data_IF_346954047248
#
_entry.id   IF_346954047248
#
_cell.length_a   1.000
_cell.length_b   1.000
_cell.length_c   1.000
_cell.angle_alpha   90.00
_cell.angle_beta   90.00
_cell.angle_gamma   90.00
#
_symmetry.space_group_name_H-M   'P 1'
#
loop_
_entity.id
_entity.type
_entity.pdbx_description
1 polymer ?
#
# COMPACT_ATOMS: atom_id res chain seq x y z
N UNK A 1 16.48 10.34 9.80
CA UNK A 1 18.03 10.37 9.25
C UNK A 1 18.85 9.32 9.83
N UNK A 2 19.12 8.34 8.53
CA UNK A 2 20.11 7.22 8.78
C UNK A 2 21.63 7.92 8.52
N UNK A 3 22.88 7.94 9.08
CA UNK A 3 23.66 8.74 9.23
C UNK A 3 24.20 9.85 8.30
N UNK A 4 23.20 10.78 9.19
CA UNK A 4 23.48 12.13 8.68
C UNK A 4 22.80 12.69 7.54
N UNK A 5 22.25 11.64 6.39
CA UNK A 5 21.39 11.90 5.34
C UNK A 5 19.91 11.79 6.33
N UNK A 6 19.22 12.85 5.12
CA UNK A 6 17.83 12.92 5.22
C UNK A 6 17.25 12.12 3.79
N UNK A 7 16.09 11.15 5.20
CA UNK A 7 15.65 10.11 3.58
C UNK A 7 14.31 11.10 3.43
N UNK A 8 13.52 11.85 3.82
CA UNK A 8 13.22 12.87 3.34
C UNK A 8 13.10 14.24 3.85
N UNK A 9 12.64 14.94 2.88
CA UNK A 9 12.39 16.90 3.09
C UNK A 9 11.79 18.06 2.95
N UNK A 10 11.36 18.72 3.52
CA UNK A 10 10.46 19.73 2.98
C UNK A 10 9.23 18.99 2.38
N UNK A 11 8.47 17.90 2.81
CA UNK A 11 7.60 17.38 2.23
C UNK A 11 6.41 17.83 2.76
N UNK A 12 5.11 18.38 2.34
CA UNK A 12 4.09 18.79 2.66
C UNK A 12 3.12 18.29 1.28
N UNK A 13 2.44 17.24 2.36
CA UNK A 13 1.05 16.38 1.38
C UNK A 13 -0.02 16.11 2.17
N UNK A 14 -1.14 16.21 1.93
CA UNK A 14 -2.46 15.63 2.32
C UNK A 14 -3.38 15.28 1.57
N UNK A 15 -4.11 13.94 2.49
CA UNK A 15 -5.07 13.19 1.70
C UNK A 15 -6.14 13.22 2.28
N UNK A 16 -7.45 13.28 1.62
CA UNK A 16 -8.62 13.47 1.95
C UNK A 16 -9.24 11.70 2.04
N UNK A 17 -10.06 11.49 2.65
CA UNK A 17 -11.17 10.38 2.94
C UNK A 17 -10.96 9.63 1.51
N UNK A 18 -11.58 10.27 0.70
CA UNK A 18 -12.43 9.85 -0.41
C UNK A 18 -11.10 10.20 -2.25
N UNK A 19 -9.84 10.18 -1.53
CA UNK A 19 -8.99 10.59 -2.20
C UNK A 19 -8.15 8.89 -2.95
N UNK A 20 -7.74 8.29 -3.81
CA UNK A 20 -6.92 7.70 -3.85
C UNK A 20 -5.68 7.88 -4.74
N UNK A 21 -4.52 7.50 -3.70
CA UNK A 21 -3.33 8.37 -4.30
C UNK A 21 -2.14 7.40 -4.60
N UNK A 22 -1.70 7.52 -5.56
CA UNK A 22 0.24 6.90 -6.39
C UNK A 22 0.88 7.30 -5.99
N UNK A 23 1.89 6.98 -5.09
CA UNK A 23 3.57 7.71 -4.73
C UNK A 23 4.40 6.66 -5.75
N UNK A 24 4.85 7.96 -6.42
CA UNK A 24 5.74 7.15 -7.87
C UNK A 24 6.98 7.87 -7.84
N UNK A 25 8.38 7.26 -7.75
CA UNK A 25 9.66 7.77 -7.74
C UNK A 25 10.43 6.75 -8.14
N UNK A 26 11.54 6.86 -7.88
CA UNK A 26 12.99 5.59 -8.37
C UNK A 26 12.92 4.97 -6.87
N UNK A 27 14.14 4.03 -6.99
CA UNK A 27 14.17 3.14 -6.08
C UNK A 27 15.42 4.48 -5.28
N UNK A 28 14.83 4.32 -3.92
CA UNK A 28 15.63 5.37 -2.65
C UNK A 28 14.73 7.12 -2.46
N UNK A 29 14.27 7.40 -3.39
CA UNK A 29 12.87 8.82 -3.69
C UNK A 29 12.71 8.78 -1.80
N UNK A 30 12.58 7.91 -0.82
CA UNK A 30 11.96 8.16 0.00
C UNK A 30 10.27 7.67 0.38
N UNK A 31 9.88 6.89 -0.78
CA UNK A 31 8.76 6.10 -0.68
C UNK A 31 8.20 5.81 0.63
N UNK A 32 8.68 4.39 0.67
CA UNK A 32 8.77 3.62 2.16
C UNK A 32 9.02 4.74 3.14
N UNK A 33 9.79 5.29 3.17
CA UNK A 33 9.94 6.19 4.41
C UNK A 33 8.78 7.50 4.67
N UNK A 34 7.95 7.92 3.64
CA UNK A 34 6.78 8.58 3.75
C UNK A 34 5.55 7.64 4.14
N UNK A 35 5.31 6.13 4.02
CA UNK A 35 4.50 5.42 4.19
C UNK A 35 4.83 4.98 5.46
N UNK A 36 6.04 4.58 6.23
CA UNK A 36 6.39 4.62 7.40
C UNK A 36 5.67 5.61 8.36
N UNK A 37 5.52 6.84 7.99
CA UNK A 37 5.41 7.94 8.78
C UNK A 37 3.92 7.80 8.65
N UNK A 38 3.14 7.77 7.57
CA UNK A 38 1.96 7.96 7.43
C UNK A 38 1.31 6.31 8.53
N UNK A 39 1.62 4.91 8.36
CA UNK A 39 1.57 4.39 9.12
C UNK A 39 1.71 3.95 10.52
N UNK A 40 2.35 4.99 11.21
CA UNK A 40 3.24 5.69 12.57
C UNK A 40 3.75 4.35 12.97
N UNK A 41 4.99 3.60 12.09
CA UNK A 41 6.09 2.73 12.13
C UNK A 41 7.27 3.69 12.44
N UNK A 42 7.53 4.96 11.92
CA UNK A 42 8.23 5.90 12.26
C UNK A 42 7.48 7.42 12.67
N UNK A 43 8.98 7.80 13.25
CA UNK A 43 8.43 9.38 13.92
C UNK A 43 9.33 10.22 13.03
N UNK A 44 8.74 11.83 12.78
CA UNK A 44 9.39 12.67 12.12
C UNK A 44 10.48 13.12 12.73
N UNK A 45 11.58 13.48 12.58
CA UNK A 45 12.76 14.44 13.06
C UNK A 45 12.35 15.39 13.30
N UNK A 46 11.88 16.07 12.37
CA UNK A 46 11.22 17.48 12.42
C UNK A 46 10.22 17.29 11.67
N UNK A 47 9.22 18.72 11.67
CA UNK A 47 7.82 19.09 11.09
C UNK A 47 6.69 18.26 11.77
N UNK A 48 5.43 17.91 11.41
CA UNK A 48 4.26 17.27 12.25
C UNK A 48 3.59 16.38 11.14
N UNK A 49 3.11 15.19 11.36
CA UNK A 49 2.38 14.27 10.87
C UNK A 49 1.60 14.05 11.71
N UNK A 50 0.36 14.14 10.72
CA UNK A 50 -1.23 13.58 11.18
C UNK A 50 -1.52 12.88 10.69
N UNK A 51 -2.56 11.47 10.90
CA UNK A 51 -3.31 10.41 10.09
C UNK A 51 -4.29 10.27 10.60
N UNK A 52 -4.90 10.10 9.69
CA UNK A 52 -6.69 10.11 10.31
C UNK A 52 -7.33 11.10 11.35
N UNK A 53 -6.39 12.78 11.52
CA UNK A 53 -6.61 13.59 12.38
C UNK A 53 -5.56 13.31 13.44
N UNK A 54 -5.17 12.36 13.77
CA UNK A 54 -4.21 11.99 14.96
C UNK A 54 -2.83 12.52 14.65
N UNK A 55 -2.48 13.41 15.81
CA UNK A 55 -1.03 13.78 15.48
C UNK A 55 0.03 12.78 15.96
N UNK A 56 1.01 12.11 15.32
CA UNK A 56 1.89 11.69 15.45
C UNK A 56 2.94 12.01 17.22
N UNK A 57 3.16 11.19 17.72
CA UNK A 57 3.89 11.63 19.10
C UNK A 57 2.98 12.10 20.08
N UNK A 58 1.53 12.27 19.96
CA UNK A 58 0.31 12.62 20.96
C UNK A 58 -0.92 11.56 21.14
N UNK A 59 -0.61 10.72 19.98
CA UNK A 59 -1.78 9.69 19.88
C UNK A 59 -1.47 8.14 20.28
N UNK A 60 -2.26 7.24 20.81
CA UNK A 60 -1.70 6.09 21.33
C UNK A 60 -1.44 5.22 19.28
N UNK A 61 -0.85 4.89 19.66
CA UNK A 61 -0.34 4.52 17.76
C UNK A 61 -0.70 2.95 18.02
N UNK A 62 -1.18 1.81 19.05
CA UNK A 62 -1.59 0.50 19.08
C UNK A 62 -2.98 1.22 18.47
N UNK A 63 -3.71 1.74 19.23
CA UNK A 63 -5.38 2.31 18.47
C UNK A 63 -5.15 2.78 17.65
N UNK A 64 -3.98 3.47 16.90
CA UNK A 64 -4.04 4.03 15.57
C UNK A 64 -4.16 3.50 14.32
N UNK A 65 -2.78 2.18 14.91
CA UNK A 65 -3.03 1.27 14.08
C UNK A 65 -3.95 0.20 13.52
N UNK A 66 -4.83 0.01 14.54
CA UNK A 66 -5.98 -1.06 14.36
C UNK A 66 -7.05 -0.17 12.92
N UNK A 67 -6.85 1.50 12.93
CA UNK A 67 -7.92 1.85 11.85
C UNK A 67 -6.84 2.37 10.10
N UNK A 68 -5.54 1.67 10.24
CA UNK A 68 -4.36 1.63 9.08
C UNK A 68 -4.21 0.03 8.94
N UNK A 69 -4.82 -0.34 7.43
CA UNK A 69 -4.26 -1.18 7.13
C UNK A 69 -2.86 -1.16 6.39
N UNK A 70 -2.24 -1.74 6.15
CA UNK A 70 -0.56 -1.91 5.66
C UNK A 70 -0.20 -3.19 5.05
N UNK A 71 0.17 -3.39 3.71
CA UNK A 71 0.52 -4.33 3.17
C UNK A 71 2.15 -4.06 2.78
N UNK A 72 3.07 -4.45 3.11
CA UNK A 72 4.32 -4.05 3.09
C UNK A 72 5.33 -5.48 3.13
N UNK A 73 6.78 -5.63 2.22
CA UNK A 73 7.56 -6.32 2.14
C UNK A 73 8.11 -7.14 3.58
N UNK A 74 8.10 -5.84 4.34
CA UNK A 74 8.62 -5.50 5.93
C UNK A 74 7.30 -6.71 6.75
N UNK A 75 6.20 -6.08 6.32
CA UNK A 75 5.69 -6.76 7.40
C UNK A 75 5.50 -8.65 6.90
N UNK A 76 5.04 -8.92 5.83
CA UNK A 76 5.65 -10.42 5.23
C UNK A 76 6.34 -11.19 5.69
N UNK A 77 7.97 -10.49 5.93
CA UNK A 77 9.17 -11.29 6.73
C UNK A 77 8.89 -11.51 8.35
N UNK A 78 7.60 -10.94 8.72
CA UNK A 78 7.75 -10.97 10.09
C UNK A 78 6.39 -11.53 10.34
N UNK A 79 5.93 -12.11 9.35
CA UNK A 79 4.36 -13.44 9.48
C UNK A 79 5.38 -14.97 9.58
N UNK A 80 4.55 -15.64 10.25
CA UNK A 80 5.12 -17.05 10.12
C UNK A 80 4.84 -18.05 9.37
N UNK A 81 5.75 -18.14 8.33
CA UNK A 81 5.64 -19.27 7.74
C UNK A 81 4.75 -20.36 7.74
N UNK A 82 4.69 -21.11 8.38
CA UNK A 82 4.00 -22.26 8.90
C UNK A 82 2.13 -21.87 9.19
N UNK A 83 1.90 -20.65 9.20
CA UNK A 83 0.34 -20.74 9.49
C UNK A 83 -0.16 -20.34 7.99
N UNK A 84 -1.55 -20.64 7.95
CA UNK A 84 -2.44 -21.33 6.86
C UNK A 84 -2.25 -19.32 6.65
N UNK A 85 -2.85 -19.36 4.88
CA UNK A 85 -3.17 -18.21 4.61
C UNK A 85 -4.52 -17.42 5.11
N UNK A 86 -5.32 -18.17 5.47
CA UNK A 86 -6.55 -17.80 6.78
C UNK A 86 -6.20 -17.45 7.57
N UNK A 87 -4.89 -18.24 8.71
CA UNK A 87 -5.05 -17.63 10.14
C UNK A 87 -4.20 -16.19 9.80
N UNK A 88 -3.07 -16.18 8.57
CA UNK A 88 -2.74 -15.14 8.44
C UNK A 88 -3.71 -13.96 7.78
N UNK A 89 -4.55 -13.93 7.51
CA UNK A 89 -5.97 -13.07 7.35
C UNK A 89 -6.36 -13.05 8.69
N UNK A 90 -6.61 -13.68 9.38
CA UNK A 90 -7.42 -13.83 10.38
C UNK A 90 -6.80 -13.11 11.76
N UNK A 91 -5.89 -13.36 12.00
CA UNK A 91 -4.86 -12.60 13.27
C UNK A 91 -4.87 -11.42 12.84
N UNK A 92 -5.40 -10.38 11.87
CA UNK A 92 -5.16 -9.24 11.69
C UNK A 92 -5.89 -8.46 12.70
N UNK A 93 -7.52 -9.52 12.99
CA UNK A 93 -8.57 -8.41 13.76
C UNK A 93 -8.27 -8.20 14.89
N UNK A 94 -7.34 -9.03 15.58
CA UNK A 94 -7.13 -8.34 16.60
C UNK A 94 -4.90 -7.61 16.77
N UNK A 95 -5.35 -7.28 15.56
CA UNK A 95 -3.62 -6.68 15.18
C UNK A 95 -2.18 -7.53 15.94
N UNK A 96 -2.88 -8.56 16.05
CA UNK A 96 -1.29 -9.93 15.82
C UNK A 96 -0.48 -10.81 15.12
N UNK A 97 0.47 -11.00 15.38
CA UNK A 97 1.33 -11.65 14.32
C UNK A 97 1.27 -13.07 14.89
N UNK A 98 0.57 -14.10 14.19
CA UNK A 98 1.01 -15.31 14.48
C UNK A 98 -0.79 -15.74 15.68
N UNK A 99 -1.00 -16.77 15.31
CA UNK A 99 -2.01 -17.19 16.25
C UNK A 99 -1.60 -18.04 17.17
N UNK A 100 -2.47 -17.27 18.49
CA UNK A 100 -1.84 -18.03 19.95
C UNK A 100 -3.18 -18.44 20.62
N UNK A 101 -3.81 -17.55 21.43
CA UNK A 101 -5.47 -17.87 21.92
C UNK A 101 -6.42 -17.53 21.99
N UNK A 102 -6.43 -16.30 20.92
CA UNK A 102 -7.48 -15.39 20.75
C UNK A 102 -8.43 -16.60 20.69
N UNK A 103 -9.50 -15.70 20.74
CA UNK A 103 -11.10 -16.53 19.99
C UNK A 103 -11.42 -15.42 19.28
N UNK A 104 -11.62 -16.38 17.82
CA UNK A 104 -12.08 -15.22 16.86
C UNK A 104 -13.75 -16.05 16.49
N UNK A 105 -14.77 -15.08 16.68
CA UNK A 105 -15.87 -15.64 16.13
C UNK A 105 -16.15 -16.05 14.82
N UNK A 106 -17.31 -16.34 14.32
CA UNK A 106 -17.87 -16.84 13.09
C UNK A 106 -17.82 -15.10 12.41
N UNK A 107 -18.17 -14.12 12.89
CA UNK A 107 -18.03 -13.42 11.68
C UNK A 107 -16.33 -12.54 11.18
N UNK A 108 -15.55 -12.47 12.19
CA UNK A 108 -14.28 -12.90 12.15
C UNK A 108 -13.36 -13.90 10.85
N UNK A 109 -14.19 -15.12 11.01
CA UNK A 109 -13.90 -16.05 9.93
C UNK A 109 -14.56 -15.99 8.56
N UNK A 110 -15.56 -15.02 8.80
CA UNK A 110 -16.57 -15.26 7.78
C UNK A 110 -16.03 -13.95 6.86
N UNK A 111 -15.40 -12.75 7.59
CA UNK A 111 -14.61 -12.02 6.84
C UNK A 111 -13.39 -12.54 6.18
N UNK A 112 -12.41 -12.90 6.88
CA UNK A 112 -11.38 -13.48 6.47
C UNK A 112 -11.07 -14.17 4.87
N UNK A 113 -12.59 -15.18 4.93
CA UNK A 113 -12.83 -15.86 3.86
C UNK A 113 -12.93 -14.98 2.61
N UNK A 114 -13.95 -14.38 2.72
CA UNK A 114 -14.59 -13.32 1.79
C UNK A 114 -12.89 -12.38 1.22
N UNK A 115 -12.95 -12.04 2.30
CA UNK A 115 -11.50 -11.14 1.61
C UNK A 115 -10.71 -11.53 1.26
N UNK A 116 -10.21 -13.46 1.46
CA UNK A 116 -9.19 -13.77 0.86
C UNK A 116 -9.82 -13.93 -0.53
N UNK A 117 -10.89 -14.56 -0.62
CA UNK A 117 -11.99 -14.81 -2.45
C UNK A 117 -11.69 -13.72 -3.06
N UNK A 118 -11.80 -12.13 -2.48
CA UNK A 118 -12.11 -10.93 -3.09
C UNK A 118 -11.03 -10.72 -4.12
N UNK A 119 -9.41 -11.05 -2.90
CA UNK A 119 -8.14 -11.05 -3.95
C UNK A 119 -7.55 -12.56 -4.43
N UNK A 120 -8.59 -13.35 -4.74
CA UNK A 120 -8.29 -14.36 -5.48
C UNK A 120 -7.56 -15.67 -4.86
N UNK A 121 -7.39 -15.41 -3.88
CA UNK A 121 -6.62 -16.78 -2.93
C UNK A 121 -7.36 -17.47 -2.03
N UNK A 122 -8.83 -17.57 -2.19
CA UNK A 122 -9.33 -18.61 -1.24
C UNK A 122 -9.55 -19.83 -1.27
N UNK A 123 -9.32 -20.23 -2.60
CA UNK A 123 -8.97 -21.55 -2.80
C UNK A 123 -7.66 -22.01 -2.17
N UNK A 124 -6.49 -21.03 -1.44
CA UNK A 124 -5.48 -21.48 -0.70
C UNK A 124 -5.53 -20.96 0.37
N UNK A 125 -6.71 -20.69 1.41
CA UNK A 125 -7.04 -20.43 2.31
C UNK A 125 -6.22 -21.20 4.07
N UNK A 126 -6.41 -22.96 3.20
CA UNK A 126 -5.91 -23.63 4.35
C UNK A 126 -4.07 -24.19 3.80
N UNK A 127 -3.48 -23.75 2.68
CA UNK A 127 -2.84 -23.55 2.06
C UNK A 127 -1.25 -22.86 3.42
N UNK A 128 -0.18 -22.91 3.43
CA UNK A 128 0.49 -22.70 4.52
C UNK A 128 1.24 -21.79 3.54
N UNK A 129 1.32 -20.24 4.48
CA UNK A 129 1.83 -19.02 3.74
C UNK A 129 2.88 -18.89 3.21
N UNK A 130 4.10 -19.68 3.76
CA UNK A 130 5.42 -19.58 3.41
C UNK A 130 5.38 -20.90 2.35
N UNK A 131 4.53 -21.37 1.84
CA UNK A 131 4.58 -21.99 0.17
C UNK A 131 3.98 -21.41 -0.61
N UNK A 132 3.00 -20.76 -0.34
CA UNK A 132 2.55 -19.33 -1.38
C UNK A 132 3.65 -18.76 -2.57
N UNK A 133 3.02 -18.59 -3.61
CA UNK A 133 3.99 -17.90 -4.64
C UNK A 133 3.73 -16.58 -4.26
N UNK A 134 4.74 -15.66 -4.78
CA UNK A 134 4.83 -14.13 -4.40
C UNK A 134 3.64 -13.25 -4.80
N UNK A 135 2.89 -13.46 -5.60
CA UNK A 135 1.76 -12.96 -6.11
C UNK A 135 0.35 -13.29 -5.23
N UNK A 136 0.66 -15.36 -4.61
CA UNK A 136 -0.47 -15.44 -4.02
C UNK A 136 -0.45 -14.82 -2.51
N UNK A 137 1.06 -14.58 -2.11
CA UNK A 137 1.67 -13.82 -0.51
C UNK A 137 0.79 -12.57 -0.41
N UNK A 138 1.24 -11.67 -1.96
CA UNK A 138 1.13 -10.18 -1.74
C UNK A 138 -0.20 -10.16 -1.72
N UNK A 139 -1.29 -10.52 -2.58
CA UNK A 139 -2.73 -10.80 -2.17
C UNK A 139 -3.47 -11.03 -1.00
N UNK A 140 -2.50 -12.05 -0.46
CA UNK A 140 -3.11 -12.65 0.98
C UNK A 140 -3.03 -11.63 2.25
N UNK A 141 -1.37 -10.68 1.65
CA UNK A 141 -1.38 -9.68 2.61
C UNK A 141 -2.33 -8.37 2.52
N UNK A 142 -3.04 -8.46 1.14
CA UNK A 142 -3.71 -7.61 1.06
C UNK A 142 -4.93 -7.64 1.89
N UNK A 143 -5.32 -8.81 1.54
CA UNK A 143 -6.85 -9.52 2.32
C UNK A 143 -6.25 -9.20 4.03
N UNK A 144 -5.39 -9.58 4.63
CA UNK A 144 -4.83 -8.84 6.29
C UNK A 144 -5.27 -7.95 6.03
N UNK A 145 -4.42 -7.03 5.36
CA UNK A 145 -4.28 -5.69 5.87
C UNK A 145 -5.84 -4.77 5.87
N UNK A 146 -6.63 -5.50 4.99
CA UNK A 146 -8.53 -5.31 4.81
C UNK A 146 -9.02 -6.13 6.13
N UNK A 147 -8.35 -6.79 6.70
CA UNK A 147 -9.20 -6.99 7.70
C UNK A 147 -9.58 -6.49 9.12
N UNK A 148 -9.33 -5.57 9.49
CA UNK A 148 -9.68 -4.68 10.53
C UNK A 148 -10.46 -3.36 10.19
N UNK A 149 -10.97 -3.47 8.94
CA UNK A 149 -12.00 -2.39 7.81
C UNK A 149 -11.32 -0.85 8.37
N UNK A 150 -9.94 -1.05 8.06
CA UNK A 150 -9.38 0.02 8.06
C UNK A 150 -9.75 1.55 7.45
N UNK A 151 -10.14 2.55 7.93
CA UNK A 151 -9.52 4.42 7.16
C UNK A 151 -8.91 4.35 6.14
N UNK A 152 -7.45 3.69 6.64
CA UNK A 152 -6.54 4.00 5.38
C UNK A 152 -5.88 2.94 5.29
N UNK A 153 -5.66 2.37 3.60
CA UNK A 153 -4.97 1.41 3.31
C UNK A 153 -3.87 1.91 2.74
N UNK A 154 -2.59 1.41 2.91
CA UNK A 154 -1.29 1.28 2.57
C UNK A 154 -0.54 0.30 1.93
N UNK A 155 -0.42 0.47 0.59
CA UNK A 155 0.54 -0.34 -0.40
C UNK A 155 2.05 -0.11 -0.82
N UNK A 156 2.95 -0.96 0.01
CA UNK A 156 4.55 -1.06 -0.51
C UNK A 156 4.43 -1.83 -1.45
N UNK A 157 4.74 -1.20 -3.14
CA UNK A 157 4.76 -1.51 -4.13
C UNK A 157 4.20 -3.52 -3.92
N UNK A 158 3.15 -3.49 -3.90
CA UNK A 158 2.68 -4.84 -4.23
C UNK A 158 2.33 -5.63 -5.24
N UNK A 159 2.91 -4.73 -6.25
CA UNK A 159 2.85 -5.95 -7.67
C UNK A 159 4.46 -6.16 -7.83
N UNK A 160 5.73 -5.89 -6.72
CA UNK A 160 7.06 -6.25 -7.24
C UNK A 160 7.28 -7.12 -7.16
N UNK A 161 8.15 -7.67 -8.41
CA UNK A 161 8.53 -8.90 -8.57
C UNK A 161 7.28 -9.85 -9.38
N UNK A 162 6.20 -9.40 -9.28
CA UNK A 162 5.14 -10.44 -10.07
C UNK A 162 5.08 -10.48 -11.41
N UNK A 163 4.82 -11.64 -12.22
CA UNK A 163 4.88 -11.67 -13.28
C UNK A 163 3.74 -11.07 -14.07
N UNK A 164 3.71 -11.01 -15.30
CA UNK A 164 2.62 -10.20 -15.73
C UNK A 164 1.11 -10.57 -15.59
N UNK A 165 0.57 -11.58 -15.72
CA UNK A 165 -0.29 -11.89 -15.43
C UNK A 165 -1.18 -11.80 -13.85
N UNK A 166 -0.33 -12.21 -13.12
CA UNK A 166 -0.27 -11.84 -11.67
C UNK A 166 -0.60 -10.37 -11.58
N UNK A 167 0.54 -9.57 -11.87
CA UNK A 167 0.21 -8.06 -11.85
C UNK A 167 -0.59 -7.55 -12.39
N UNK A 168 -1.13 -8.29 -13.53
CA UNK A 168 -2.23 -7.57 -13.99
C UNK A 168 -3.75 -7.56 -13.40
N UNK A 169 -3.90 -9.62 -13.02
CA UNK A 169 -4.69 -9.11 -11.72
C UNK A 169 -4.71 -8.90 -10.42
N UNK A 170 -3.63 -8.55 -10.15
CA UNK A 170 -3.65 -7.70 -8.86
C UNK A 170 -4.25 -6.12 -9.13
N UNK A 171 -3.77 -5.74 -10.48
CA UNK A 171 -3.75 -4.23 -11.17
C UNK A 171 -5.55 -4.08 -11.04
N UNK A 172 -6.27 -5.14 -11.86
CA UNK A 172 -7.57 -5.39 -11.38
C UNK A 172 -8.32 -5.06 -10.15
N UNK A 173 -8.01 -5.89 -9.29
CA UNK A 173 -8.75 -6.28 -8.18
C UNK A 173 -8.59 -4.87 -7.75
N UNK A 174 -6.91 -4.23 -7.48
CA UNK A 174 -7.12 -3.16 -7.03
C UNK A 174 -7.98 -1.70 -7.64
N UNK A 175 -7.94 -2.19 -8.94
CA UNK A 175 -9.26 -0.81 -9.37
C UNK A 175 -10.63 -1.33 -9.10
N UNK A 176 -11.13 -2.46 -8.90
CA UNK A 176 -12.16 -3.11 -8.36
C UNK A 176 -12.35 -2.12 -6.87
N UNK A 177 -11.32 -2.44 -6.08
CA UNK A 177 -11.43 -1.69 -4.48
C UNK A 177 -11.67 -0.33 -4.55
N UNK A 178 -10.92 0.14 -5.76
CA UNK A 178 -10.07 1.88 -5.48
C UNK A 178 -11.85 2.37 -6.10
N UNK A 179 -12.78 1.47 -7.13
CA UNK A 179 -13.88 2.41 -7.50
C UNK A 179 -15.13 1.55 -6.42
N UNK A 180 -14.86 1.20 -5.69
CA UNK A 180 -15.78 0.98 -4.17
C UNK A 180 -16.22 2.01 -3.83
N UNK A 181 -17.30 3.04 -3.78
CA UNK A 181 -17.61 4.05 -2.40
C UNK A 181 -17.27 3.78 -0.99
N UNK A 182 -17.31 2.30 -0.57
CA UNK A 182 -17.37 2.04 0.41
C UNK A 182 -15.64 1.36 1.16
N UNK A 183 -14.84 1.66 0.37
CA UNK A 183 -13.69 1.92 0.26
C UNK A 183 -12.71 2.32 1.49
N UNK A 184 -11.61 2.14 1.84
CA UNK A 184 -10.87 3.13 2.81
C UNK A 184 -9.98 3.79 1.44
N UNK A 185 -9.80 4.80 2.14
CA UNK A 185 -8.39 5.84 1.57
C UNK A 185 -7.41 4.69 1.18
N UNK A 186 -6.90 5.33 -0.44
CA UNK A 186 -5.81 4.54 -0.88
C UNK A 186 -4.91 5.40 -0.76
N UNK A 187 -3.39 4.57 -0.59
CA UNK A 187 -2.00 4.92 -0.91
C UNK A 187 -0.90 3.50 -1.02
N UNK A 188 -1.02 4.15 -2.78
CA UNK A 188 -0.10 3.00 -3.41
C UNK A 188 1.25 3.39 -3.50
N UNK A 189 2.37 3.01 -3.45
CA UNK A 189 3.78 3.52 -3.45
C UNK A 189 3.92 2.17 -4.94
N UNK A 190 4.77 2.91 -5.65
CA UNK A 190 4.91 1.91 -6.59
C UNK A 190 6.11 2.92 -7.79
N UNK A 191 7.14 2.14 -8.08
CA UNK A 191 8.34 2.91 -9.54
C UNK A 191 7.92 2.50 -10.79
N UNK A 192 6.53 2.08 -10.89
CA UNK A 192 6.17 1.34 -12.77
C UNK A 192 4.84 2.24 -12.37
N UNK A 193 4.53 3.09 -13.59
CA UNK A 193 3.35 3.94 -13.99
C UNK A 193 2.14 2.45 -14.54
N UNK A 194 2.68 1.92 -15.04
CA UNK A 194 2.01 0.37 -15.29
C UNK A 194 0.90 -0.28 -14.28
N UNK A 195 1.61 0.04 -13.23
CA UNK A 195 0.88 -0.20 -12.24
C UNK A 195 -0.23 0.81 -11.47
N UNK A 196 -0.44 1.95 -11.38
CA UNK A 196 -1.37 2.35 -11.19
C UNK A 196 -2.59 2.13 -11.34
N UNK A 197 -3.95 1.65 -10.74
CA UNK A 197 -5.36 1.43 -11.62
C UNK A 197 -6.14 1.70 -11.62
N UNK A 198 -7.00 1.82 -12.64
CA UNK A 198 -8.10 2.68 -12.77
C UNK A 198 -8.87 3.06 -11.52
N UNK A 199 -9.47 4.02 -11.27
CA UNK A 199 -9.92 4.39 -10.29
C UNK A 199 -8.99 5.54 -9.58
N UNK A 200 -7.99 5.42 -8.99
CA UNK A 200 -6.56 6.37 -9.21
C UNK A 200 -6.84 7.69 -9.35
N UNK A 201 -7.22 8.79 -8.07
CA UNK A 201 -7.58 10.02 -8.22
C UNK A 201 -6.38 10.89 -7.93
N UNK A 202 -5.22 10.74 -7.44
CA UNK A 202 -4.04 11.66 -7.47
C UNK A 202 -2.67 10.76 -7.38
N UNK A 203 -1.57 11.52 -7.77
CA UNK A 203 -0.16 11.47 -7.77
C UNK A 203 0.99 11.84 -6.92
N UNK A 204 1.81 11.36 -6.44
CA UNK A 204 2.70 11.85 -5.31
C UNK A 204 3.62 11.60 -6.22
N UNK A 205 4.61 12.59 -6.78
CA UNK A 205 6.03 12.23 -7.67
C UNK A 205 7.08 12.81 -6.28
N UNK A 206 7.95 11.45 -6.09
CA UNK A 206 8.96 11.63 -5.78
C UNK A 206 10.38 11.79 -5.84
N UNK A 207 11.38 12.39 -5.68
CA UNK A 207 12.54 12.37 -6.43
C UNK A 207 13.82 12.65 -5.11
N UNK A 208 14.33 11.68 -4.79
CA UNK A 208 15.60 12.37 -3.38
C UNK A 208 15.08 12.88 -2.09
N UNK A 209 14.42 12.60 -1.77
CA UNK A 209 13.29 12.68 -0.62
C UNK A 209 12.59 14.05 -0.52
N UNK A 210 12.23 14.58 -1.76
CA UNK A 210 11.23 15.83 -2.12
C UNK A 210 10.61 15.87 -3.30
N UNK A 211 9.14 16.78 -2.89
CA UNK A 211 8.60 16.41 -3.93
C UNK A 211 8.57 16.99 -5.45
N UNK A 212 8.31 16.36 -6.15
CA UNK A 212 8.62 16.64 -7.66
C UNK A 212 7.21 17.22 -8.11
N UNK A 213 6.10 16.97 -7.97
CA UNK A 213 4.86 17.26 -8.58
C UNK A 213 3.91 16.26 -7.49
N UNK A 214 2.89 17.03 -7.01
CA UNK A 214 1.64 16.60 -5.74
C UNK A 214 0.34 16.94 -6.92
N UNK A 215 -0.73 16.16 -7.08
CA UNK A 215 -1.98 16.94 -7.26
C UNK A 215 -2.81 15.70 -8.45
N UNK A 216 -4.06 16.06 -8.92
CA UNK A 216 -4.90 15.69 -9.67
C UNK A 216 -4.35 14.54 -10.50
N UNK A 217 -4.20 13.08 -10.96
CA UNK A 217 -3.16 12.27 -11.04
C UNK A 217 -3.48 12.71 -13.25
N UNK A 218 -4.49 13.10 -13.47
CA UNK A 218 -4.85 13.06 -15.09
C UNK A 218 -3.72 14.82 -15.47
N UNK A 219 -4.02 15.38 -14.35
CA UNK A 219 -2.83 16.76 -14.56
C UNK A 219 -1.42 16.86 -13.81
N UNK A 220 -1.19 15.53 -13.28
CA UNK A 220 0.00 15.94 -12.58
C UNK A 220 0.76 14.80 -13.00
N UNK A 221 0.55 13.68 -13.94
CA UNK A 221 1.48 12.76 -14.45
C UNK A 221 1.71 13.03 -15.30
N UNK A 222 2.39 13.98 -16.13
CA UNK A 222 2.78 14.18 -17.52
C UNK A 222 3.88 13.82 -17.84
N UNK A 223 4.69 13.18 -19.36
CA UNK A 223 5.85 13.29 -19.41
C UNK A 223 7.42 14.03 -18.69
N UNK A 224 6.59 15.33 -18.75
CA UNK A 224 7.77 16.24 -18.31
C UNK A 224 8.08 16.16 -16.73
N UNK A 225 7.07 16.17 -15.98
CA UNK A 225 7.32 15.43 -14.15
C UNK A 225 7.71 14.25 -14.13
N UNK A 226 7.49 13.11 -14.89
CA UNK A 226 7.59 12.01 -15.22
C UNK A 226 9.33 12.03 -15.19
N UNK A 227 9.96 12.52 -16.17
CA UNK A 227 11.28 12.75 -16.89
C UNK A 227 11.85 12.95 -15.97
N UNK A 228 11.56 14.52 -15.39
CA UNK A 228 11.78 14.87 -14.22
C UNK A 228 12.26 14.24 -12.72
N UNK A 229 11.21 13.37 -12.49
CA UNK A 229 11.44 12.25 -11.28
C UNK A 229 12.36 11.00 -11.62
N UNK A 230 12.61 10.71 -12.75
CA UNK A 230 13.10 9.56 -13.05
C UNK A 230 14.38 9.84 -13.69
N UNK A 231 14.71 11.64 -13.55
CA UNK A 231 16.17 11.59 -14.20
C UNK A 231 16.40 11.24 -16.05
N UNK A 232 15.24 10.91 -16.71
CA UNK A 232 15.41 10.17 -18.01
C UNK A 232 14.27 10.91 -18.82
N UNK A 233 14.52 11.17 -20.29
CA UNK A 233 13.44 11.55 -20.89
C UNK A 233 12.68 10.09 -21.43
N UNK A 234 11.33 10.67 -21.14
CA UNK A 234 10.46 9.85 -20.96
C UNK A 234 9.04 10.20 -22.41
N UNK A 235 8.27 9.45 -22.16
CA UNK A 235 6.95 9.74 -23.28
C UNK A 235 6.26 8.81 -22.47
N UNK A 236 5.02 9.33 -22.45
CA UNK A 236 3.92 8.92 -21.56
C UNK A 236 2.89 8.45 -22.56
N UNK A 237 1.99 7.67 -22.17
CA UNK A 237 0.83 7.12 -22.38
C UNK A 237 -0.14 6.46 -22.56
N UNK A 238 -1.61 6.85 -22.73
CA UNK A 238 -2.76 6.37 -21.95
C UNK A 238 -3.89 5.87 -22.64
N UNK A 239 -3.69 4.21 -22.22
CA UNK A 239 -4.50 3.61 -23.45
C UNK A 239 -5.76 3.24 -22.20
N UNK A 240 -6.60 3.03 -22.58
CA UNK A 240 -8.00 2.03 -22.13
C UNK A 240 -7.70 2.36 -20.17
N UNK A 241 -7.46 3.81 -19.93
CA UNK A 241 -7.17 4.16 -18.56
C UNK A 241 -6.08 3.44 -17.85
N UNK A 242 -5.34 2.83 -18.38
CA UNK A 242 -4.06 2.35 -18.34
C UNK A 242 -2.64 3.29 -18.84
N UNK A 243 -1.60 3.51 -17.74
CA UNK A 243 -0.78 4.30 -18.24
C UNK A 243 0.56 3.29 -18.71
N UNK A 244 1.40 4.47 -20.08
CA UNK A 244 2.47 3.52 -19.96
C UNK A 244 3.35 4.51 -20.28
N UNK A 245 4.95 3.71 -20.03
CA UNK A 245 6.05 5.25 -20.27
C UNK A 245 7.42 4.31 -20.79
N UNK A 246 8.12 5.21 -21.60
CA UNK A 246 9.04 4.99 -22.73
C UNK A 246 10.30 5.90 -22.77
N UNK A 247 11.50 5.23 -22.44
CA UNK A 247 12.42 6.04 -23.08
C UNK A 247 12.70 6.26 -24.52
#
# INVERSE_FOLDING_TARGET
MRGGNHLIRDISWEVELDERWVILGPNGAGKTTLLNLASGRMHPTRGRVHVLGERLGRVDLAELRTRIGLASAGLAESLPPDETAFDVVLTASWSVVGRYREQYDDLDAGRARALLDQFGVGHLAERRFGTLSEGERKRTLIARALMTDPELLLLDEPAAGLDLGAREDLVRRLSELALDPDAPALVLVTHHVEEIPPGFTHVLLLREGGVVAAGLLDDTLTAANLSKTFDLPLKLTRTEDRWTARA
#
